data_IF_412828049194
#
_entry.id   IF_412828049194
#
_cell.length_a   1.000
_cell.length_b   1.000
_cell.length_c   1.000
_cell.angle_alpha   90.00
_cell.angle_beta   90.00
_cell.angle_gamma   90.00
#
_symmetry.space_group_name_H-M   'P 1'
#
loop_
_entity.id
_entity.type
_entity.pdbx_description
1 polymer ?
#
# COMPACT_ATOMS: atom_id res chain seq x y z
N UNK A 1 0.06 18.44 1.58
CA UNK A 1 1.24 17.50 0.71
C UNK A 1 0.96 18.15 -0.37
N UNK A 2 2.28 18.49 -0.86
CA UNK A 2 2.82 19.25 -2.07
C UNK A 2 3.57 17.98 -2.69
N UNK A 3 2.40 17.39 -3.95
CA UNK A 3 3.14 16.14 -4.46
C UNK A 3 4.47 17.29 -5.75
N UNK A 4 5.57 15.88 -6.02
CA UNK A 4 6.59 16.50 -6.73
C UNK A 4 5.76 15.87 -8.34
N UNK A 5 4.79 16.53 -9.26
CA UNK A 5 4.51 15.98 -10.40
C UNK A 5 5.80 16.18 -11.59
N UNK A 6 6.32 16.41 -11.52
CA UNK A 6 7.28 17.13 -12.60
C UNK A 6 8.49 16.23 -12.93
N UNK A 7 8.08 14.58 -11.98
CA UNK A 7 9.00 13.52 -12.04
C UNK A 7 7.92 12.97 -13.51
N UNK A 8 8.98 12.70 -14.15
CA UNK A 8 8.45 11.65 -15.39
C UNK A 8 8.09 10.43 -15.15
N UNK A 9 9.37 9.55 -14.16
CA UNK A 9 9.18 8.58 -13.63
C UNK A 9 7.95 7.99 -12.61
N UNK A 10 7.29 9.15 -12.00
CA UNK A 10 6.25 9.17 -11.02
C UNK A 10 5.15 9.30 -11.78
N UNK A 11 5.03 10.33 -12.84
CA UNK A 11 3.71 10.26 -13.75
C UNK A 11 3.81 8.89 -14.38
N UNK A 12 4.57 8.10 -15.36
CA UNK A 12 4.73 7.06 -15.78
C UNK A 12 3.86 5.95 -14.99
N UNK A 13 3.92 5.90 -13.82
CA UNK A 13 3.87 4.92 -12.29
C UNK A 13 2.61 4.93 -12.13
N UNK A 14 2.25 6.57 -12.21
CA UNK A 14 0.64 6.82 -11.85
C UNK A 14 -0.61 5.99 -12.98
N UNK A 15 0.07 6.81 -14.48
CA UNK A 15 -0.94 6.10 -15.68
C UNK A 15 -0.53 4.39 -15.34
N UNK A 16 0.34 3.91 -15.57
CA UNK A 16 0.21 2.34 -15.61
C UNK A 16 -0.66 1.38 -13.75
N UNK A 17 -1.02 2.23 -13.72
CA UNK A 17 -1.64 1.36 -12.58
C UNK A 17 -2.90 2.69 -12.14
N UNK A 18 -3.29 3.25 -12.97
CA UNK A 18 -4.42 4.34 -12.79
C UNK A 18 -4.49 5.08 -11.69
N UNK A 19 -3.69 5.44 -11.23
CA UNK A 19 -3.41 6.26 -9.55
C UNK A 19 -3.90 7.65 -9.52
N UNK A 20 -5.09 7.95 -8.66
CA UNK A 20 -5.64 9.34 -8.67
C UNK A 20 -4.60 10.43 -7.73
N UNK A 21 -4.36 11.48 -8.10
CA UNK A 21 -3.21 12.69 -6.76
C UNK A 21 -3.75 11.92 -5.44
N UNK A 22 -5.32 11.82 -5.17
CA UNK A 22 -5.54 11.64 -3.81
C UNK A 22 -4.83 10.39 -3.08
N UNK A 23 -5.25 9.13 -4.29
CA UNK A 23 -4.60 7.54 -3.98
C UNK A 23 -2.87 7.83 -3.73
N UNK A 24 -2.34 8.62 -4.21
CA UNK A 24 -0.88 8.91 -4.23
C UNK A 24 -0.93 9.63 -2.54
N UNK A 25 -1.15 10.46 -2.38
CA UNK A 25 -1.54 11.43 -1.13
C UNK A 25 -1.65 10.42 0.05
N UNK A 26 -2.26 9.73 -0.02
CA UNK A 26 -3.33 8.32 0.75
C UNK A 26 -1.48 7.22 1.34
N UNK A 27 -0.84 6.98 -0.33
CA UNK A 27 0.08 5.70 -0.46
C UNK A 27 1.09 6.67 0.16
N UNK A 28 1.38 8.17 0.20
CA UNK A 28 2.67 8.71 0.97
C UNK A 28 2.15 8.69 2.35
N UNK A 29 0.82 9.26 2.92
CA UNK A 29 0.89 9.51 4.25
C UNK A 29 0.84 8.05 4.76
N UNK A 30 0.42 6.80 4.03
CA UNK A 30 0.39 5.16 4.98
C UNK A 30 1.97 4.91 4.92
N UNK A 31 2.82 5.51 3.91
CA UNK A 31 4.35 5.17 3.78
C UNK A 31 4.54 5.91 4.68
N UNK A 32 4.53 7.19 5.64
CA UNK A 32 5.03 7.91 6.60
C UNK A 32 4.93 7.79 7.50
N UNK A 33 3.63 6.61 8.09
CA UNK A 33 3.33 6.42 9.29
C UNK A 33 3.72 4.93 9.57
N UNK A 34 4.00 4.28 8.96
CA UNK A 34 4.46 2.87 8.57
C UNK A 34 6.08 3.04 8.90
N UNK A 35 6.87 4.20 7.92
CA UNK A 35 8.34 4.47 8.37
C UNK A 35 8.87 4.38 9.33
N UNK A 36 8.11 5.69 10.22
CA UNK A 36 8.11 5.73 11.68
C UNK A 36 7.49 4.56 12.84
N UNK A 37 6.99 3.65 11.96
CA UNK A 37 6.08 2.49 13.06
C UNK A 37 7.70 1.40 13.20
N UNK A 38 8.73 1.86 12.02
CA UNK A 38 9.67 0.95 12.08
C UNK A 38 11.36 1.81 12.43
N UNK A 39 11.08 2.18 12.17
CA UNK A 39 12.45 3.90 12.24
C UNK A 39 12.32 4.48 13.44
N UNK A 40 12.83 3.94 14.24
CA UNK A 40 12.71 5.19 15.25
C UNK A 40 13.04 7.00 15.54
N UNK A 41 14.16 6.56 14.49
CA UNK A 41 14.61 7.88 14.20
C UNK A 41 13.51 8.53 13.53
N UNK A 42 12.78 8.03 12.85
CA UNK A 42 11.91 8.57 11.71
C UNK A 42 10.80 9.54 12.33
N UNK A 43 10.69 10.53 12.40
CA UNK A 43 9.36 11.27 13.20
C UNK A 43 8.31 12.08 11.98
N UNK A 44 7.11 11.34 12.15
CA UNK A 44 6.29 11.45 10.86
C UNK A 44 4.63 12.28 12.28
N UNK A 45 4.50 13.77 11.83
CA UNK A 45 2.96 14.46 12.57
C UNK A 45 1.92 14.23 11.43
N UNK A 46 0.99 13.41 12.47
CA UNK A 46 -0.19 12.79 11.80
C UNK A 46 -0.99 14.13 11.78
N UNK A 47 -1.27 14.64 12.83
CA UNK A 47 -1.83 16.04 13.03
C UNK A 47 -1.68 16.75 11.46
N UNK A 48 -0.59 17.13 11.40
CA UNK A 48 -0.09 17.82 10.29
C UNK A 48 -0.40 17.06 8.48
N UNK A 49 -0.32 15.71 8.46
CA UNK A 49 -0.76 14.81 7.85
C UNK A 49 -2.47 15.00 7.47
N UNK A 50 -3.00 15.15 8.38
CA UNK A 50 -4.58 15.13 8.53
C UNK A 50 -5.17 16.65 7.91
N UNK A 51 -4.32 17.78 8.33
CA UNK A 51 -5.00 18.61 8.07
C UNK A 51 -4.04 19.29 6.85
N UNK A 52 -3.09 18.66 6.26
CA UNK A 52 -2.78 18.86 5.02
C UNK A 52 -3.90 18.10 4.00
N UNK A 53 -4.39 17.11 3.95
CA UNK A 53 -5.59 16.13 3.24
C UNK A 53 -6.59 16.86 3.34
N UNK A 54 -6.68 17.58 4.36
CA UNK A 54 -8.60 17.62 4.55
C UNK A 54 -8.90 15.78 5.17
N UNK A 55 -8.79 15.37 6.48
CA UNK A 55 -9.16 14.08 6.87
C UNK A 55 -8.50 14.19 8.10
N UNK A 56 -9.56 13.07 8.91
CA UNK A 56 -9.79 13.35 10.03
C UNK A 56 -8.30 12.32 10.67
N UNK A 57 -7.64 12.32 11.53
CA UNK A 57 -6.15 11.40 12.48
C UNK A 57 -7.04 10.25 12.26
N UNK A 58 -7.78 9.57 12.30
CA UNK A 58 -8.37 8.08 12.41
C UNK A 58 -8.16 7.75 11.45
N UNK A 59 -8.86 8.38 10.00
CA UNK A 59 -8.67 8.18 8.72
C UNK A 59 -6.96 8.13 8.45
N UNK A 60 -6.49 8.86 8.67
CA UNK A 60 -4.79 8.71 8.35
C UNK A 60 -4.06 7.14 8.96
N UNK A 61 -4.73 6.79 10.22
CA UNK A 61 -4.24 5.39 10.98
C UNK A 61 -5.13 4.64 10.11
N UNK A 62 -6.61 4.59 10.01
CA UNK A 62 -6.69 3.64 9.17
C UNK A 62 -6.44 3.33 7.80
N UNK A 63 -5.65 4.38 7.41
CA UNK A 63 -4.50 3.79 5.73
C UNK A 63 -3.44 3.10 6.15
N UNK A 64 -2.92 3.39 7.10
CA UNK A 64 -1.59 3.00 7.31
C UNK A 64 -2.05 1.60 8.53
N UNK A 65 -2.25 1.37 8.64
CA UNK A 65 -3.18 0.03 9.02
C UNK A 65 -3.74 -1.03 7.89
N UNK A 66 -4.44 -0.38 6.98
CA UNK A 66 -5.12 -1.41 6.25
C UNK A 66 -3.25 -2.03 5.42
N UNK A 67 -2.65 -0.90 5.48
CA UNK A 67 -0.97 -0.80 4.54
C UNK A 67 -0.43 -1.94 5.16
N UNK A 68 -0.36 -1.85 6.38
CA UNK A 68 0.38 -2.74 6.96
C UNK A 68 0.07 -4.47 6.80
N UNK A 69 -1.64 -4.40 7.22
CA UNK A 69 -2.02 -5.52 6.93
C UNK A 69 -2.09 -6.23 5.77
N UNK A 70 -2.03 -5.36 4.35
CA UNK A 70 -1.77 -5.94 3.34
C UNK A 70 -0.14 -6.46 3.11
N UNK A 71 0.66 -5.79 3.26
CA UNK A 71 1.79 -5.81 3.60
C UNK A 71 2.10 -7.15 4.21
N UNK A 72 1.69 -7.51 5.65
CA UNK A 72 1.84 -8.27 6.29
C UNK A 72 1.50 -10.01 5.29
N UNK A 73 0.21 -9.78 5.12
CA UNK A 73 -0.49 -10.44 4.35
C UNK A 73 0.40 -10.76 3.18
N UNK A 74 1.00 -9.98 2.15
CA UNK A 74 2.14 -10.74 1.38
C UNK A 74 2.78 -10.93 1.76
N UNK A 75 3.57 -10.75 2.02
CA UNK A 75 4.77 -11.24 2.86
C UNK A 75 4.55 -12.54 3.38
N UNK A 76 3.46 -12.99 4.00
CA UNK A 76 2.94 -14.18 4.45
C UNK A 76 2.64 -15.51 3.17
N UNK A 77 2.16 -14.81 2.20
CA UNK A 77 1.77 -15.50 0.28
C UNK A 77 3.25 -15.51 -0.11
N UNK A 78 4.28 -14.94 -0.15
CA UNK A 78 5.51 -14.97 -0.61
C UNK A 78 6.17 -16.40 0.14
N UNK A 79 5.21 -17.21 -0.76
CA UNK A 79 5.95 -18.58 -0.54
C UNK A 79 7.58 -18.83 -1.10
N UNK A 80 8.06 -18.95 0.38
CA UNK A 80 10.00 -19.25 -0.70
C UNK A 80 9.17 -20.45 -0.78
N UNK A 81 9.19 -20.68 -2.60
CA UNK A 81 9.19 -22.09 -3.09
C UNK A 81 7.89 -21.90 -4.28
N UNK A 82 7.97 -22.62 -5.32
CA UNK A 82 6.75 -22.38 -6.34
C UNK A 82 5.34 -23.11 -5.64
N UNK A 83 4.42 -22.44 -6.26
CA UNK A 83 3.30 -22.67 -5.99
C UNK A 83 2.53 -23.99 -6.54
N UNK A 84 2.09 -24.77 -5.72
CA UNK A 84 1.49 -25.98 -6.45
C UNK A 84 1.13 -25.92 -7.77
N UNK A 85 1.64 -27.03 -8.55
CA UNK A 85 0.70 -26.84 -9.65
C UNK A 85 -0.76 -27.58 -9.38
N UNK A 86 -1.78 -26.95 -9.55
CA UNK A 86 -3.39 -27.28 -9.46
C UNK A 86 -3.38 -28.28 -10.14
N UNK A 87 -3.18 -29.56 -9.68
CA UNK A 87 -3.72 -31.28 -9.92
C UNK A 87 -5.24 -30.70 -10.36
N UNK A 88 -5.42 -30.28 -11.76
CA UNK A 88 -6.91 -30.21 -12.59
C UNK A 88 -7.55 -31.66 -11.54
N UNK A 89 -8.75 -31.31 -10.40
CA UNK A 89 -9.58 -32.02 -10.69
C UNK A 89 -10.43 -32.08 -11.86
N UNK A 90 -10.01 -32.35 -12.90
CA UNK A 90 -10.86 -33.04 -13.60
C UNK A 90 -11.17 -34.59 -13.63
N UNK A 91 -11.99 -34.95 -12.10
CA UNK A 91 -12.27 -36.01 -12.18
C UNK A 91 -13.20 -36.42 -13.09
N UNK A 92 -13.18 -37.13 -14.67
CA UNK A 92 -13.43 -37.96 -14.64
C UNK A 92 -13.91 -39.37 -14.34
N UNK A 93 -14.68 -39.64 -14.34
CA UNK A 93 -14.98 -41.25 -13.95
C UNK A 93 -16.94 -41.25 -14.30
N UNK A 94 -17.55 -41.15 -15.55
CA UNK A 94 -17.63 -42.18 -16.42
C UNK A 94 -18.90 -43.35 -15.04
N UNK A 95 -20.30 -42.94 -15.75
CA UNK A 95 -20.90 -44.28 -16.29
C UNK A 95 -22.15 -43.73 -16.90
#
# INVERSE_FOLDING_TARGET
MQLDLTSKRARKLMREHGLTIEEIQQIVASARINLATFDPEYRTNVTQIAEELAKSRPTIYGWADRALAATVYSLRNIRTGRPPKERERTNGNET
#
